data_IF_387155863478
#
_entry.id   IF_387155863478
#
_cell.length_a   1.000
_cell.length_b   1.000
_cell.length_c   1.000
_cell.angle_alpha   90.00
_cell.angle_beta   90.00
_cell.angle_gamma   90.00
#
_symmetry.space_group_name_H-M   'P 1'
#
loop_
_entity.id
_entity.type
_entity.pdbx_description
1 polymer ?
#
# COMPACT_ATOMS: atom_id res chain seq x y z
N UNK A 1 -18.69 15.54 -12.20
CA UNK A 1 -16.85 15.17 -11.52
C UNK A 1 -17.10 14.65 -10.05
N UNK A 2 -17.74 13.55 -9.69
CA UNK A 2 -17.14 13.38 -8.50
C UNK A 2 -16.06 12.56 -8.51
N UNK A 3 -14.89 13.69 -7.94
CA UNK A 3 -13.97 13.28 -7.53
C UNK A 3 -13.92 12.21 -5.98
N UNK A 4 -13.23 10.66 -6.50
CA UNK A 4 -13.65 10.09 -5.05
C UNK A 4 -12.64 11.19 -4.23
N UNK A 5 -13.05 11.39 -3.28
CA UNK A 5 -12.63 11.86 -1.72
C UNK A 5 -11.85 10.38 -1.68
N UNK A 6 -10.90 11.30 -0.35
CA UNK A 6 -9.91 10.39 0.20
C UNK A 6 -10.65 9.25 1.07
N UNK A 7 -10.23 7.91 0.48
CA UNK A 7 -10.76 6.75 1.03
C UNK A 7 -9.93 6.25 2.37
N UNK A 8 -10.80 6.62 3.15
CA UNK A 8 -9.96 5.50 4.71
C UNK A 8 -9.09 4.15 4.20
N UNK A 9 -8.04 4.14 4.51
CA UNK A 9 -7.59 2.82 4.34
C UNK A 9 -6.77 2.29 5.45
N UNK A 10 -6.68 1.21 6.18
CA UNK A 10 -6.74 0.27 7.30
C UNK A 10 -5.59 -1.01 6.78
N UNK A 11 -4.62 -1.52 7.35
CA UNK A 11 -3.73 -2.48 7.35
C UNK A 11 -3.83 -3.22 8.94
N UNK A 12 -4.09 -4.27 8.97
CA UNK A 12 -4.42 -5.62 10.07
C UNK A 12 -3.58 -6.71 9.77
N UNK A 13 -1.98 -6.38 10.43
CA UNK A 13 -1.59 -7.70 10.20
C UNK A 13 -0.55 -7.90 11.28
N UNK A 14 0.07 -8.64 11.65
CA UNK A 14 0.79 -9.20 12.56
C UNK A 14 2.42 -8.50 12.48
N UNK A 15 2.81 -7.91 11.74
CA UNK A 15 3.78 -7.01 11.58
C UNK A 15 3.09 -5.99 11.23
N UNK A 16 1.90 -5.30 11.42
CA UNK A 16 1.61 -3.91 11.23
C UNK A 16 2.28 -3.11 12.44
N UNK A 17 2.77 -1.70 12.10
CA UNK A 17 2.63 -0.79 13.17
C UNK A 17 1.35 -0.36 14.10
N UNK A 18 1.19 -0.70 15.33
CA UNK A 18 0.35 -0.63 15.97
C UNK A 18 0.47 0.74 16.69
N UNK A 19 -1.26 1.26 16.04
CA UNK A 19 -1.40 3.13 16.85
C UNK A 19 -0.52 3.72 15.77
N UNK A 20 -0.16 3.50 13.99
CA UNK A 20 0.46 4.11 13.42
C UNK A 20 -0.71 4.71 12.55
N UNK A 21 -0.29 6.29 12.36
CA UNK A 21 -1.14 6.66 11.28
C UNK A 21 0.32 7.61 9.91
N UNK A 22 -0.26 7.56 9.04
CA UNK A 22 0.35 8.04 8.40
C UNK A 22 -0.13 9.41 7.07
N UNK A 23 0.62 10.36 6.85
CA UNK A 23 -0.21 11.32 5.55
C UNK A 23 0.34 11.08 4.37
N UNK A 24 1.13 9.93 3.92
CA UNK A 24 1.49 9.55 2.39
C UNK A 24 0.06 9.24 1.89
N UNK A 25 0.36 10.03 0.61
CA UNK A 25 -0.97 9.93 -0.62
C UNK A 25 -0.53 8.72 -1.23
N UNK A 26 -1.18 7.34 -0.68
CA UNK A 26 -1.57 6.75 -1.36
C UNK A 26 -2.71 6.41 -2.20
N UNK A 27 -2.51 5.56 -3.81
CA UNK A 27 -3.48 5.50 -4.66
C UNK A 27 -3.83 3.97 -4.55
N UNK A 28 -4.62 3.07 -5.20
CA UNK A 28 -5.54 1.92 -5.44
C UNK A 28 -4.27 1.23 -6.29
N UNK A 29 -3.48 1.53 -6.76
CA UNK A 29 -2.31 0.99 -7.46
C UNK A 29 -0.88 0.83 -6.16
N UNK A 30 -1.03 1.42 -5.11
CA UNK A 30 0.31 1.47 -4.12
C UNK A 30 -0.61 0.42 -2.91
N UNK A 31 -2.06 -0.13 -3.03
CA UNK A 31 -2.02 -1.53 -2.68
C UNK A 31 -1.86 -2.47 -3.22
N UNK A 32 -1.94 -2.28 -5.19
CA UNK A 32 -1.39 -3.22 -5.60
C UNK A 32 0.05 -3.89 -5.88
N UNK A 33 0.35 -2.89 -5.53
CA UNK A 33 2.24 -2.66 -5.64
C UNK A 33 2.83 -3.34 -4.55
N UNK A 34 1.91 -3.49 -3.03
CA UNK A 34 1.62 -4.24 -1.65
C UNK A 34 1.76 -5.89 -1.78
N UNK A 35 0.81 -6.17 -2.53
CA UNK A 35 0.32 -7.27 -2.90
C UNK A 35 1.09 -8.10 -3.46
N UNK A 36 1.96 -7.59 -4.86
CA UNK A 36 2.29 -7.91 -5.56
C UNK A 36 4.30 -8.04 -5.04
N UNK A 37 4.67 -7.11 -4.11
CA UNK A 37 5.56 -7.48 -3.13
C UNK A 37 5.59 -8.43 -2.27
N UNK A 38 4.73 -8.98 -1.61
CA UNK A 38 4.34 -9.84 -0.42
C UNK A 38 4.10 -11.01 -1.32
N UNK A 39 3.68 -11.34 -2.65
CA UNK A 39 4.24 -12.32 -3.63
C UNK A 39 5.08 -12.90 -4.22
N UNK A 40 6.13 -11.41 -4.23
CA UNK A 40 6.77 -11.90 -4.92
C UNK A 40 6.44 -12.17 -6.95
N UNK A 41 5.22 -11.27 -6.74
CA UNK A 41 5.37 -11.42 -8.38
C UNK A 41 6.17 -10.07 -9.05
N UNK A 42 6.80 -11.13 -10.04
CA UNK A 42 7.06 -10.48 -11.49
C UNK A 42 6.78 -10.92 -12.59
N UNK A 43 6.98 -9.62 -13.51
CA UNK A 43 7.20 -8.66 -13.33
C UNK A 43 5.49 -7.79 -12.72
N UNK A 44 5.35 -6.65 -11.85
CA UNK A 44 4.80 -6.14 -11.29
C UNK A 44 3.83 -5.44 -12.58
N UNK A 45 2.10 -5.27 -12.07
CA UNK A 45 1.03 -5.40 -13.15
C UNK A 45 1.03 -3.58 -13.08
N UNK A 46 0.57 -3.48 -14.61
CA UNK A 46 0.15 -2.01 -14.27
C UNK A 46 1.04 -1.10 -13.94
N UNK A 47 -0.03 0.06 -13.13
CA UNK A 47 0.12 1.23 -12.63
C UNK A 47 1.37 0.89 -10.96
N UNK A 48 1.85 -0.50 -10.93
CA UNK A 48 1.95 -0.98 -9.72
C UNK A 48 3.65 -0.49 -9.55
N UNK A 49 4.39 -0.38 -10.68
CA UNK A 49 5.92 -0.20 -10.73
C UNK A 49 6.16 1.15 -10.55
N UNK A 50 5.06 1.86 -10.90
CA UNK A 50 5.58 3.56 -10.31
C UNK A 50 4.76 4.10 -9.06
N UNK A 51 4.16 3.39 -8.28
CA UNK A 51 3.47 3.95 -7.18
C UNK A 51 4.13 3.15 -5.74
N UNK A 52 3.97 4.54 -4.34
CA UNK A 52 4.91 4.16 -3.48
C UNK A 52 3.54 2.74 -2.95
N UNK A 53 4.67 1.70 -2.34
CA UNK A 53 4.35 1.06 -1.19
C UNK A 53 3.60 0.97 0.11
N UNK A 54 2.98 0.34 0.70
CA UNK A 54 2.31 0.38 2.16
C UNK A 54 3.16 0.16 3.11
N UNK A 55 4.89 0.30 2.73
CA UNK A 55 5.68 -0.89 3.55
C UNK A 55 6.09 0.36 4.49
N UNK A 56 5.81 1.41 5.00
CA UNK A 56 5.90 2.25 5.85
C UNK A 56 4.90 1.98 6.80
N UNK A 57 3.40 1.61 6.45
CA UNK A 57 2.70 0.86 7.26
C UNK A 57 3.18 -0.35 8.29
N UNK A 58 4.34 -1.16 7.59
CA UNK A 58 4.64 -2.06 8.73
C UNK A 58 6.08 -2.04 9.01
N UNK A 59 6.35 -2.64 10.61
CA UNK A 59 7.31 -2.77 11.05
C UNK A 59 8.57 -4.30 10.45
N UNK A 60 8.10 -4.85 9.42
CA UNK A 60 9.27 -5.32 8.79
C UNK A 60 8.34 -5.68 7.23
N UNK A 61 9.24 -5.24 6.14
CA UNK A 61 8.41 -5.56 4.74
C UNK A 61 9.50 -5.79 4.18
N UNK A 62 9.99 -6.10 2.62
CA UNK A 62 8.70 -7.28 2.44
C UNK A 62 9.29 -8.80 3.22
#
# INVERSE_FOLDING_TARGET
>A
DTKDGPIGMMVLSPNAKVGYQNTIHYDHSSTLRTVEEIFKVSPMLGGAANQTDLSDLFTSFP
#
